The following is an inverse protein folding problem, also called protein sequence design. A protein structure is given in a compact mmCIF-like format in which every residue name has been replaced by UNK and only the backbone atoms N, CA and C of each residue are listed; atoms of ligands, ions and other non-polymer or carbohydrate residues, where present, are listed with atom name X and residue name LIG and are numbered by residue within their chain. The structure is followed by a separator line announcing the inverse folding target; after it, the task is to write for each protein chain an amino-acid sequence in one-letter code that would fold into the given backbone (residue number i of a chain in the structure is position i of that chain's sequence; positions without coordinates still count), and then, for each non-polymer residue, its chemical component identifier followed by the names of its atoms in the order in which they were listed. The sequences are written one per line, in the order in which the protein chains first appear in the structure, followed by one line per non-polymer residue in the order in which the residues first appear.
data_IF_981844420704
#
_entry.id   IF_981844420704
#
_cell.length_a   1.000
_cell.length_b   1.000
_cell.length_c   1.000
_cell.angle_alpha   90.00
_cell.angle_beta   90.00
_cell.angle_gamma   90.00
#
_symmetry.space_group_name_H-M   'P 1'
#
loop_
_entity.id
_entity.type
_entity.pdbx_description
1 polymer ?
#
# COMPACT_ATOMS: atom_id res chain seq x y z
N UNK A 1 -8.38 2.31 -33.19
CA UNK A 1 -8.75 2.46 -32.32
C UNK A 1 -9.03 3.86 -31.51
N UNK A 2 -10.81 4.50 -31.52
CA UNK A 2 -10.60 5.58 -30.89
C UNK A 2 -10.53 5.86 -28.88
N UNK A 3 -9.38 6.51 -28.39
CA UNK A 3 -9.49 6.89 -27.34
C UNK A 3 -10.03 7.14 -26.37
N UNK A 4 -11.64 7.13 -27.22
CA UNK A 4 -12.78 7.32 -26.51
C UNK A 4 -12.94 6.85 -25.08
N UNK A 5 -12.62 5.29 -25.28
CA UNK A 5 -13.51 4.54 -24.38
C UNK A 5 -12.96 4.83 -23.34
N UNK A 6 -11.92 5.12 -22.92
CA UNK A 6 -10.61 5.08 -21.60
C UNK A 6 -11.59 6.01 -20.58
N UNK A 7 -12.13 7.42 -21.62
CA UNK A 7 -12.65 9.00 -20.90
C UNK A 7 -13.97 8.14 -20.80
N UNK A 8 -14.71 7.39 -21.68
CA UNK A 8 -16.17 7.18 -21.10
C UNK A 8 -16.35 6.31 -19.86
N UNK A 9 -17.56 7.01 -18.93
CA UNK A 9 -17.64 6.55 -17.62
C UNK A 9 -18.39 4.89 -17.64
N UNK A 10 -17.89 4.42 -16.74
CA UNK A 10 -18.74 2.60 -16.30
C UNK A 10 -18.79 2.59 -15.26
N UNK A 11 -19.42 1.26 -14.43
CA UNK A 11 -19.66 0.75 -13.42
C UNK A 11 -18.68 -0.33 -12.86
N UNK A 12 -18.41 -0.16 -11.60
CA UNK A 12 -17.40 -0.97 -11.23
C UNK A 12 -18.34 -1.75 -9.49
N UNK A 13 -19.06 -2.47 -9.46
CA UNK A 13 -19.59 -2.99 -8.97
C UNK A 13 -20.65 -1.74 -8.35
N UNK A 14 -20.94 -1.40 -7.44
CA UNK A 14 -21.76 -0.34 -6.52
C UNK A 14 -21.08 1.23 -7.30
N UNK A 15 -20.07 1.27 -7.45
CA UNK A 15 -19.39 2.30 -8.06
C UNK A 15 -19.56 2.70 -9.46
N UNK A 16 -20.45 4.11 -9.41
CA UNK A 16 -19.60 4.59 -11.31
C UNK A 16 -18.25 5.34 -11.16
N UNK A 17 -17.86 4.68 -12.16
CA UNK A 17 -16.51 5.38 -12.33
C UNK A 17 -16.72 6.57 -13.47
N UNK A 18 -15.54 7.17 -13.60
CA UNK A 18 -16.27 8.99 -14.33
C UNK A 18 -14.74 8.69 -15.36
N UNK A 19 -14.09 7.11 -15.52
CA UNK A 19 -12.99 7.35 -16.64
C UNK A 19 -13.05 5.41 -15.89
N UNK A 20 -11.88 5.08 -17.46
CA UNK A 20 -11.71 3.48 -16.97
C UNK A 20 -9.91 3.67 -17.05
N UNK A 21 -9.71 4.72 -16.62
CA UNK A 21 -7.84 4.88 -16.37
C UNK A 21 -7.85 4.53 -14.31
N UNK A 22 -6.78 4.04 -13.95
CA UNK A 22 -7.05 3.65 -12.39
C UNK A 22 -5.29 3.33 -12.34
N UNK A 23 -5.30 4.27 -11.07
CA UNK A 23 -3.83 4.23 -10.37
C UNK A 23 -4.06 2.59 -9.63
N UNK A 24 -2.69 1.61 -10.52
CA UNK A 24 -2.56 0.40 -9.77
C UNK A 24 -1.80 0.35 -8.33
N UNK A 25 -1.84 -0.19 -7.12
CA UNK A 25 -0.92 -0.42 -6.39
C UNK A 25 0.83 -0.51 -6.28
N UNK A 26 1.08 0.58 -5.79
CA UNK A 26 2.35 0.97 -6.29
C UNK A 26 3.11 1.22 -4.53
N UNK A 27 3.82 0.24 -4.54
CA UNK A 27 4.54 0.08 -3.17
C UNK A 27 5.61 1.73 -3.05
N UNK A 28 5.51 2.56 -1.61
CA UNK A 28 6.44 3.81 -1.90
C UNK A 28 6.97 3.91 -1.10
N UNK A 29 6.96 2.99 0.29
CA UNK A 29 7.90 2.36 1.61
C UNK A 29 8.11 4.34 2.17
N UNK A 30 6.64 4.72 2.13
CA UNK A 30 6.80 6.17 3.27
C UNK A 30 6.19 6.37 4.36
N UNK A 31 5.23 5.35 4.96
CA UNK A 31 4.63 5.25 6.09
C UNK A 31 5.63 6.23 7.64
N UNK A 32 4.85 6.77 8.43
CA UNK A 32 5.31 6.89 9.40
C UNK A 32 6.23 5.83 10.95
N UNK A 33 7.31 6.28 10.83
CA UNK A 33 7.87 4.83 12.09
C UNK A 33 8.10 5.62 13.61
N UNK A 34 8.03 4.67 14.38
CA UNK A 34 7.81 3.98 14.37
C UNK A 34 5.55 3.05 13.93
N UNK A 35 5.99 2.39 14.19
CA UNK A 35 4.42 1.45 13.92
C UNK A 35 3.75 1.62 12.07
N UNK A 36 4.53 1.93 11.22
CA UNK A 36 4.02 1.54 9.76
C UNK A 36 2.78 2.38 9.19
N UNK A 37 3.10 3.87 10.16
CA UNK A 37 1.20 4.27 10.05
C UNK A 37 1.47 5.18 8.66
N UNK A 38 0.23 5.48 7.92
CA UNK A 38 0.20 6.61 6.85
C UNK A 38 -0.44 7.41 7.28
N UNK A 39 0.27 8.63 7.06
CA UNK A 39 0.34 10.20 7.00
C UNK A 39 0.13 11.24 6.33
N UNK A 40 0.70 12.17 6.42
CA UNK A 40 -0.44 13.36 5.79
C UNK A 40 0.38 13.52 4.11
N UNK A 41 1.59 13.08 4.18
CA UNK A 41 2.19 13.27 2.71
C UNK A 41 1.63 11.70 1.97
N UNK A 42 0.94 10.88 2.52
CA UNK A 42 0.62 9.93 1.88
C UNK A 42 -0.80 10.10 1.52
N UNK A 43 -1.33 11.21 2.34
CA UNK A 43 -2.67 11.62 2.13
C UNK A 43 -2.95 12.35 0.55
N UNK A 44 -2.07 13.68 0.78
CA UNK A 44 -1.95 14.24 -0.40
C UNK A 44 -1.19 13.19 -1.17
N UNK A 45 -0.57 12.57 -1.80
CA UNK A 45 -0.11 11.72 -2.80
C UNK A 45 -1.46 11.16 -3.44
N UNK A 46 -2.21 10.66 -2.76
CA UNK A 46 -3.54 10.11 -3.37
C UNK A 46 -4.53 10.96 -3.43
N UNK A 47 -4.78 11.88 -3.14
CA UNK A 47 -5.74 13.06 -3.29
C UNK A 47 -5.61 13.74 -4.54
N UNK A 48 -4.12 13.69 -4.90
CA UNK A 48 -3.44 14.04 -6.25
C UNK A 48 -4.01 13.46 -7.54
N UNK A 49 -4.55 12.46 -7.41
CA UNK A 49 -4.52 11.10 -8.29
C UNK A 49 -5.93 10.63 -7.99
N UNK A 50 -6.39 11.97 -7.56
CA UNK A 50 -8.77 11.11 -7.65
C UNK A 50 -8.91 11.90 -9.04
N UNK A 51 -7.85 12.22 -10.21
CA UNK A 51 -8.84 12.22 -11.58
C UNK A 51 -8.71 10.90 -12.05
N UNK A 52 -7.77 9.70 -11.53
CA UNK A 52 -8.58 8.00 -12.14
C UNK A 52 -9.74 8.23 -11.92
N UNK A 53 -10.60 6.85 -12.28
CA UNK A 53 -11.64 6.32 -12.04
C UNK A 53 -11.76 5.84 -10.80
N UNK A 54 -11.21 4.88 -10.33
CA UNK A 54 -10.17 4.49 -9.24
C UNK A 54 -9.07 4.38 -8.95
N UNK A 55 -8.45 4.25 -7.51
CA UNK A 55 -7.57 3.56 -7.04
C UNK A 55 -7.56 2.59 -6.51
N UNK A 56 -5.82 2.04 -6.13
CA UNK A 56 -5.36 0.89 -5.49
C UNK A 56 -4.24 1.87 -4.61
N UNK A 57 -4.25 1.36 -3.27
CA UNK A 57 -3.17 1.79 -2.16
C UNK A 57 -2.59 0.94 -2.66
N UNK A 58 -0.56 1.29 -2.06
CA UNK A 58 0.37 0.63 -1.87
C UNK A 58 -0.11 -0.39 -0.92
N UNK A 59 0.82 -1.33 -1.23
CA UNK A 59 0.55 -2.84 -0.19
C UNK A 59 0.47 -2.71 1.25
N UNK A 60 -0.17 -3.00 1.77
CA UNK A 60 -0.87 -2.62 3.05
C UNK A 60 -1.16 -3.89 3.69
N UNK A 61 0.38 -3.76 5.29
CA UNK A 61 0.26 -5.59 5.74
C UNK A 61 -0.90 -5.29 6.91
N UNK A 62 -2.12 -6.67 6.58
CA UNK A 62 -2.92 -7.42 7.14
C UNK A 62 -2.32 -7.11 8.69
N UNK A 63 -1.35 -7.73 8.99
CA UNK A 63 -0.52 -8.12 10.31
C UNK A 63 1.01 -7.94 10.53
N UNK A 64 1.45 -7.87 11.98
CA UNK A 64 2.91 -7.59 11.79
C UNK A 64 3.77 -8.51 10.78
N UNK A 65 3.76 -9.83 10.50
CA UNK A 65 4.82 -10.74 9.44
C UNK A 65 4.16 -10.88 8.47
N UNK A 66 3.19 -9.89 7.99
CA UNK A 66 3.07 -9.64 6.97
C UNK A 66 3.80 -8.71 6.17
N UNK A 67 4.82 -8.00 6.51
CA UNK A 67 5.55 -6.98 6.54
C UNK A 67 6.88 -7.63 5.89
N UNK A 68 7.33 -6.80 4.48
CA UNK A 68 8.60 -7.63 3.58
C UNK A 68 9.20 -6.75 3.24
N UNK A 69 9.22 -5.32 3.11
CA UNK A 69 9.77 -3.96 2.96
C UNK A 69 9.86 -2.56 3.81
N UNK A 70 10.73 -2.23 4.52
CA UNK A 70 10.57 -1.39 5.40
C UNK A 70 9.58 -0.17 4.91
N UNK A 71 8.86 0.50 5.98
CA UNK A 71 7.98 1.69 5.66
C UNK A 71 7.28 1.74 4.98
N UNK A 72 6.18 0.17 4.68
CA UNK A 72 4.98 -0.03 3.90
C UNK A 72 3.98 0.30 4.83
N UNK A 73 2.91 0.53 4.77
CA UNK A 73 2.00 0.80 5.57
C UNK A 73 1.51 -0.57 6.42
N UNK A 74 0.62 -0.19 7.76
CA UNK A 74 -0.37 -1.61 7.78
C UNK A 74 -1.81 -1.06 7.81
N UNK A 75 -2.20 -2.18 8.58
CA UNK A 75 -3.96 -1.88 8.71
C UNK A 75 -4.24 -2.69 9.83
N UNK A 76 -3.35 -2.92 10.97
CA UNK A 76 -3.99 -4.00 11.86
C UNK A 76 -3.66 -3.19 13.12
N UNK A 77 -3.16 -2.33 13.37
CA UNK A 77 -3.41 -1.18 14.52
C UNK A 77 -4.35 -0.12 14.14
N UNK A 78 -4.83 0.29 15.77
CA UNK A 78 -5.43 1.94 15.96
C UNK A 78 -5.27 2.87 15.07
N UNK A 79 -3.62 2.95 15.38
CA UNK A 79 -2.98 3.64 14.71
C UNK A 79 -3.23 4.11 13.00
N UNK A 80 -2.92 2.71 12.95
CA UNK A 80 -2.76 2.54 11.37
C UNK A 80 -4.46 3.11 10.45
N UNK A 81 -5.00 2.23 11.18
CA UNK A 81 -6.69 2.83 10.76
C UNK A 81 -6.83 4.03 10.99
N UNK A 82 -6.12 4.76 11.80
CA UNK A 82 -6.37 6.19 11.37
C UNK A 82 -5.59 7.02 10.45
N UNK A 83 -4.49 6.53 10.47
CA UNK A 83 -3.50 7.01 9.49
C UNK A 83 -4.47 7.01 7.79
N UNK A 84 -5.08 5.96 7.68
CA UNK A 84 -5.77 5.57 6.26
C UNK A 84 -6.88 5.97 6.53
N UNK A 85 -7.56 6.62 7.51
CA UNK A 85 -9.27 7.29 7.28
C UNK A 85 -8.52 8.80 7.01
N UNK A 86 -7.57 9.52 7.58
CA UNK A 86 -7.19 10.58 6.54
C UNK A 86 -7.11 10.61 5.38
N UNK A 87 -6.45 9.44 4.77
CA UNK A 87 -6.05 9.17 3.22
C UNK A 87 -7.53 8.91 2.65
N UNK A 88 -8.67 7.98 3.41
CA UNK A 88 -9.36 7.79 2.53
C UNK A 88 -10.58 9.31 2.59
N UNK A 89 -9.74 10.23 3.85
CA UNK A 89 -10.87 11.12 3.29
C UNK A 89 -10.67 12.46 2.96
N UNK A 90 -9.42 12.46 2.67
CA UNK A 90 -8.75 13.32 1.71
C UNK A 90 -9.28 12.73 0.02
N UNK A 91 -9.45 11.48 0.07
CA UNK A 91 -9.57 11.32 -1.53
C UNK A 91 -11.23 11.49 -1.71
N UNK A 92 -12.15 10.93 -0.87
CA UNK A 92 -13.07 11.23 -1.00
C UNK A 92 -13.87 12.66 -0.75
N UNK A 93 -12.84 13.63 -0.25
CA UNK A 93 -13.54 15.15 -0.01
C UNK A 93 -13.49 15.34 -1.98
N UNK A 94 -12.71 14.89 -2.34
CA UNK A 94 -12.44 14.94 -4.18
C UNK A 94 -13.08 14.06 -5.20
N UNK A 95 -14.17 13.07 -4.38
CA UNK A 95 -14.87 12.08 -5.07
C UNK A 95 -14.69 11.19 -5.53
N UNK A 96 -13.14 11.01 -5.60
CA UNK A 96 -12.42 10.17 -5.76
C UNK A 96 -12.37 8.51 -5.20
N UNK A 97 -12.66 7.52 -5.97
CA UNK A 97 -12.86 6.07 -5.61
C UNK A 97 -11.06 5.47 -4.68
N UNK A 98 -11.01 4.78 -3.54
CA UNK A 98 -9.36 4.26 -3.01
C UNK A 98 -10.19 2.63 -2.55
N UNK A 99 -9.56 1.94 -2.79
CA UNK A 99 -9.32 0.33 -2.44
C UNK A 99 -7.95 -0.10 -1.44
N UNK A 100 -8.18 -1.05 -0.64
CA UNK A 100 -7.06 -0.91 -0.10
C UNK A 100 -6.04 -2.27 -0.87
N UNK A 101 -5.30 -2.20 -1.13
CA UNK A 101 -4.66 -3.66 -1.29
C UNK A 101 -3.80 -4.44 -0.22
N UNK A 102 -5.00 -5.14 0.41
CA UNK A 102 -4.47 -5.92 1.70
C UNK A 102 -3.20 -6.47 1.31
N UNK A 103 -2.05 -7.09 2.09
CA UNK A 103 -1.17 -8.35 1.26
C UNK A 103 -0.90 -8.88 2.69
N UNK A 104 0.17 -10.23 2.36
CA UNK A 104 0.67 -11.05 2.98
C UNK A 104 2.18 -10.88 2.39
N UNK A 105 3.31 -10.64 2.60
CA UNK A 105 4.59 -10.96 1.55
C UNK A 105 5.06 -12.60 1.51
N UNK A 106 5.08 -13.17 2.90
CA UNK A 106 5.06 -14.35 3.04
C UNK A 106 6.69 -14.68 3.10
N UNK A 107 7.47 -15.94 2.58
CA UNK A 107 9.10 -15.40 2.48
C UNK A 107 9.70 -14.51 1.46
N UNK A 108 8.98 -13.55 1.07
CA UNK A 108 9.53 -12.15 0.13
C UNK A 108 9.52 -11.14 1.38
N UNK A 109 10.06 -11.50 2.50
CA UNK A 109 10.90 -10.53 3.60
C UNK A 109 11.98 -10.98 4.20
N UNK A 110 12.61 -10.18 5.32
CA UNK A 110 13.44 -10.15 5.97
C UNK A 110 13.19 -10.00 7.33
N UNK A 111 14.72 -10.85 8.02
CA UNK A 111 14.25 -11.12 9.51
C UNK A 111 14.15 -10.06 10.47
N UNK A 112 15.00 -9.11 10.32
CA UNK A 112 15.09 -7.54 11.02
C UNK A 112 13.81 -6.79 10.67
N UNK A 113 12.75 -7.36 9.84
CA UNK A 113 11.29 -6.48 9.47
C UNK A 113 10.13 -7.58 10.09
N UNK A 114 10.69 -8.70 10.92
CA UNK A 114 9.84 -9.95 11.36
C UNK A 114 10.03 -9.69 13.11
N UNK A 115 8.61 -9.96 13.61
CA UNK A 115 8.62 -9.39 15.20
C UNK A 115 9.64 -10.41 15.81
N UNK A 116 10.40 -9.90 16.80
CA UNK A 116 11.59 -10.49 17.14
C UNK A 116 12.45 -10.67 16.94
N UNK A 117 12.70 -10.21 15.35
CA UNK A 117 13.62 -11.19 14.38
C UNK A 117 13.69 -11.91 14.06
N UNK A 118 12.37 -13.12 13.70
CA UNK A 118 11.95 -14.00 13.66
C UNK A 118 12.02 -14.24 12.13
N UNK A 119 12.11 -15.63 11.40
CA UNK A 119 11.87 -16.31 9.99
C UNK A 119 11.02 -15.79 9.52
N UNK A 120 10.73 -15.31 8.44
CA UNK A 120 9.81 -15.12 7.63
C UNK A 120 9.18 -16.32 7.60
N UNK A 121 7.29 -16.26 6.99
CA UNK A 121 6.56 -17.34 7.17
C UNK A 121 6.48 -17.65 5.68
N UNK A 122 6.14 -19.14 5.58
CA UNK A 122 5.95 -19.58 4.13
C UNK A 122 5.22 -20.53 4.56
N UNK A 123 4.51 -21.03 3.11
CA UNK A 123 3.93 -22.98 2.74
C UNK A 123 5.00 -23.61 3.01
N UNK A 124 5.95 -23.31 2.61
CA UNK A 124 7.24 -24.44 2.76
C UNK A 124 8.48 -23.67 3.06
N UNK A 125 9.54 -24.23 3.79
CA UNK A 125 11.00 -23.59 3.81
C UNK A 125 11.58 -23.43 3.02
N UNK A 126 11.15 -22.84 1.69
CA UNK A 126 12.40 -22.48 0.59
C UNK A 126 12.22 -20.98 -0.04
N UNK A 127 14.00 -21.00 0.57
CA UNK A 127 14.25 -19.37 0.39
C UNK A 127 13.74 -18.63 -0.64
N UNK A 128 13.74 -17.48 -0.69
CA UNK A 128 13.58 -16.60 -1.94
C UNK A 128 14.87 -16.13 -2.71
N UNK A 129 15.48 -17.09 -3.42
CA UNK A 129 16.52 -16.54 -4.08
C UNK A 129 17.19 -15.61 -4.96
N UNK A 130 15.28 -14.93 -5.73
CA UNK A 130 15.68 -14.17 -6.82
C UNK A 130 14.85 -13.17 -6.21
N UNK A 131 14.49 -12.33 -5.15
CA UNK A 131 14.18 -10.99 -5.05
C UNK A 131 15.11 -10.45 -4.21
N UNK A 132 14.65 -8.91 -4.05
CA UNK A 132 14.82 -7.77 -3.45
C UNK A 132 14.21 -7.30 -2.36
N UNK A 133 14.39 -7.22 -0.95
CA UNK A 133 13.60 -6.31 -0.28
C UNK A 133 14.89 -5.43 0.58
N UNK A 134 13.42 -4.14 0.41
CA UNK A 134 14.10 -3.57 1.03
C UNK A 134 14.00 -3.21 2.74
N UNK A 135 15.02 -2.89 3.19
CA UNK A 135 15.59 -3.25 4.71
C UNK A 135 16.10 -1.76 5.14
N UNK A 136 15.33 -1.37 6.04
CA UNK A 136 16.29 0.05 7.28
C UNK A 136 17.31 -0.63 7.56
N UNK A 137 18.26 0.09 7.00
CA UNK A 137 19.92 -0.41 7.85
C UNK A 137 20.31 0.89 8.68
N UNK A 138 19.62 2.14 8.59
CA UNK A 138 19.92 2.92 9.44
C UNK A 138 18.77 4.12 9.64
N UNK A 139 18.79 4.85 10.92
CA UNK A 139 17.90 6.14 11.20
C UNK A 139 17.42 6.88 9.76
N UNK A 140 16.65 6.78 9.18
CA UNK A 140 16.07 7.25 7.45
C UNK A 140 16.53 6.82 6.26
N UNK A 141 17.57 5.68 6.86
CA UNK A 141 18.56 4.91 5.76
C UNK A 141 18.43 2.95 5.35
N UNK A 142 18.37 3.23 3.99
CA UNK A 142 17.60 1.63 4.03
C UNK A 142 18.27 1.32 2.52
N UNK A 143 18.21 -0.04 2.22
CA UNK A 143 18.94 -0.76 0.86
C UNK A 143 17.97 -1.54 0.33
N UNK A 144 17.85 -2.15 -1.19
CA UNK A 144 17.17 -3.22 -1.26
C UNK A 144 18.01 -4.03 -1.48
#
# INVERSE_FOLDING_TARGET
MSKEILFESTHLGPYKLKNRIVLPPLTRCRSTQPGNIPNDLMADYYRQRTGAGFMVTEGTQIEPRGQGYAWTPGIHSPEQIEGWRKVTAAVHAEGGIIFAQLWHVGRVSHNSLQPGGAAPIAPSAIAADQVKVFIETGPGQGML
#
